data_IF_841229823536
#
_entry.id   IF_841229823536
#
_cell.length_a   1.000
_cell.length_b   1.000
_cell.length_c   1.000
_cell.angle_alpha   90.00
_cell.angle_beta   90.00
_cell.angle_gamma   90.00
#
_symmetry.space_group_name_H-M   'P 1'
#
loop_
_entity.id
_entity.type
_entity.pdbx_description
1 polymer ?
#
# COMPACT_ATOMS: atom_id res chain seq x y z
N UNK A 1 22.66 -34.23 1.57
CA UNK A 1 21.41 -33.91 1.89
C UNK A 1 21.60 -32.34 2.47
N UNK A 2 21.96 -31.14 1.71
CA UNK A 2 22.04 -29.90 2.61
C UNK A 2 20.77 -29.34 2.32
N UNK A 3 20.66 -28.74 3.72
CA UNK A 3 19.38 -28.00 3.77
C UNK A 3 19.59 -26.37 3.55
N UNK A 4 20.08 -25.91 3.04
CA UNK A 4 20.35 -24.17 2.73
C UNK A 4 18.88 -23.65 3.91
N UNK A 5 19.67 -23.37 5.06
CA UNK A 5 18.77 -22.22 5.48
C UNK A 5 18.77 -20.83 5.62
N UNK A 6 17.93 -20.64 4.94
CA UNK A 6 17.34 -19.24 4.38
C UNK A 6 17.44 -18.24 5.63
N UNK A 7 18.38 -16.92 5.80
CA UNK A 7 18.09 -16.10 7.18
C UNK A 7 16.90 -15.35 6.35
N UNK A 8 16.00 -15.06 7.39
CA UNK A 8 15.05 -13.83 6.76
C UNK A 8 15.69 -12.58 6.37
N UNK A 9 15.31 -12.85 5.28
CA UNK A 9 15.87 -11.24 4.08
C UNK A 9 15.28 -9.95 5.24
N UNK A 10 16.00 -9.06 5.56
CA UNK A 10 15.66 -7.51 5.66
C UNK A 10 14.58 -7.34 4.82
N UNK A 11 13.45 -7.13 4.73
CA UNK A 11 12.41 -6.52 3.59
C UNK A 11 11.35 -5.38 4.71
N UNK A 12 12.81 -4.10 4.48
CA UNK A 12 11.98 -3.09 5.08
C UNK A 12 11.45 -2.22 3.58
N UNK A 13 10.21 -2.92 3.46
CA UNK A 13 9.90 -2.11 2.28
C UNK A 13 8.65 -1.32 2.69
N UNK A 14 9.62 -0.30 3.07
CA UNK A 14 8.64 1.25 3.27
C UNK A 14 8.17 1.40 1.16
N UNK A 15 6.87 1.50 1.71
CA UNK A 15 5.79 1.80 0.49
C UNK A 15 5.87 3.66 1.02
N UNK A 16 6.85 4.19 0.53
CA UNK A 16 6.47 5.74 0.64
C UNK A 16 6.81 6.31 -1.23
N UNK A 17 5.57 6.38 -1.91
CA UNK A 17 5.69 7.40 -2.47
C UNK A 17 5.03 8.42 -2.25
N UNK A 18 5.85 9.10 -1.77
CA UNK A 18 6.38 10.86 -1.78
C UNK A 18 5.82 12.02 -1.02
N UNK A 19 6.48 11.93 0.18
CA UNK A 19 6.18 13.16 1.03
C UNK A 19 5.72 12.71 2.08
N UNK A 20 6.60 12.19 3.42
CA UNK A 20 6.81 12.32 5.01
C UNK A 20 8.11 12.31 4.80
N UNK A 21 8.95 13.72 4.77
CA UNK A 21 10.06 14.09 5.14
C UNK A 21 10.12 14.48 6.39
N UNK A 22 9.91 13.61 7.69
CA UNK A 22 9.87 13.80 9.12
C UNK A 22 10.14 12.28 9.41
N UNK A 23 10.95 10.81 8.72
CA UNK A 23 10.33 9.81 9.53
C UNK A 23 11.53 8.70 9.75
N UNK A 24 12.64 9.20 9.02
CA UNK A 24 13.94 8.66 9.09
C UNK A 24 15.16 8.69 9.99
N UNK A 25 14.51 9.39 11.24
CA UNK A 25 15.36 9.69 12.67
C UNK A 25 14.91 8.66 14.11
N UNK A 26 14.31 7.96 14.12
CA UNK A 26 13.70 6.93 15.21
C UNK A 26 14.05 5.86 14.90
N UNK A 27 14.34 5.09 13.81
CA UNK A 27 14.84 3.67 13.57
C UNK A 27 15.96 3.54 14.10
N UNK A 28 16.65 3.35 14.83
CA UNK A 28 17.76 2.79 15.14
C UNK A 28 17.71 1.48 15.70
N UNK A 29 18.61 0.17 14.72
CA UNK A 29 18.54 -1.18 15.10
C UNK A 29 19.45 -1.34 16.40
N UNK A 30 19.27 -1.91 17.55
CA UNK A 30 19.95 -2.96 18.16
C UNK A 30 19.79 -4.08 17.95
N UNK A 31 20.77 -5.15 17.55
CA UNK A 31 20.16 -6.08 17.07
C UNK A 31 21.09 -7.57 18.66
N UNK A 32 20.14 -8.63 18.80
CA UNK A 32 20.89 -9.26 19.68
C UNK A 32 19.73 -10.51 19.59
N UNK A 33 20.21 -11.43 19.47
CA UNK A 33 20.31 -13.09 19.75
C UNK A 33 19.14 -13.35 20.75
N UNK A 34 17.95 -13.65 20.50
CA UNK A 34 17.37 -14.74 20.99
C UNK A 34 16.82 -15.81 20.84
N UNK A 35 16.53 -17.11 21.26
CA UNK A 35 15.88 -18.63 20.77
C UNK A 35 14.33 -18.76 20.71
N UNK A 36 13.95 -19.25 19.13
CA UNK A 36 12.90 -20.32 19.07
C UNK A 36 11.83 -20.88 20.44
N UNK A 37 11.07 -20.39 20.52
CA UNK A 37 9.93 -20.74 21.59
C UNK A 37 8.52 -20.70 21.08
N UNK A 38 7.52 -22.17 21.06
CA UNK A 38 6.42 -22.56 19.84
C UNK A 38 5.25 -21.28 20.66
N UNK A 39 4.27 -21.70 20.58
CA UNK A 39 2.96 -20.90 20.46
C UNK A 39 2.16 -21.57 21.61
N UNK A 40 2.12 -20.31 22.75
CA UNK A 40 1.26 -20.37 23.46
C UNK A 40 -0.22 -19.91 22.87
N UNK A 41 -1.28 -20.56 23.44
CA UNK A 41 -2.95 -19.75 22.70
C UNK A 41 -3.27 -19.35 23.53
N UNK A 42 -4.25 -19.02 23.02
CA UNK A 42 -5.61 -18.05 23.33
C UNK A 42 -5.62 -16.64 23.95
N UNK A 43 -5.67 -15.92 23.47
CA UNK A 43 -6.59 -14.89 23.61
C UNK A 43 -7.52 -13.90 23.10
N UNK A 44 -8.80 -14.47 22.93
CA UNK A 44 -9.89 -13.37 21.89
C UNK A 44 -9.99 -12.41 22.27
N UNK A 45 -10.11 -11.78 21.17
CA UNK A 45 -10.62 -10.14 21.36
C UNK A 45 -11.75 -10.22 19.54
N UNK A 46 -13.36 -10.63 20.37
CA UNK A 46 -14.05 -10.82 19.69
C UNK A 46 -14.68 -9.30 19.70
N UNK A 47 -14.91 -8.27 19.21
CA UNK A 47 -15.87 -7.37 19.33
C UNK A 47 -15.59 -6.16 17.60
N UNK A 48 -16.49 -5.89 17.02
CA UNK A 48 -16.15 -4.75 16.14
C UNK A 48 -16.25 -4.95 14.63
N UNK A 49 -16.87 -6.01 13.68
CA UNK A 49 -16.77 -6.40 12.37
C UNK A 49 -18.56 -6.19 12.13
N UNK A 50 -19.74 -5.66 12.38
CA UNK A 50 -20.96 -5.49 12.14
C UNK A 50 -21.20 -4.31 11.43
N UNK A 51 -22.00 -3.89 10.68
CA UNK A 51 -22.36 -2.92 9.53
C UNK A 51 -21.76 -2.77 8.88
N UNK A 52 -22.06 -3.18 7.26
CA UNK A 52 -21.62 -2.76 6.14
C UNK A 52 -22.83 -3.54 5.03
N UNK A 53 -23.85 -4.16 5.67
CA UNK A 53 -24.65 -4.38 4.65
C UNK A 53 -26.35 -4.02 4.77
N UNK A 54 -26.40 -2.67 4.39
CA UNK A 54 -27.51 -2.12 4.34
C UNK A 54 -27.78 -0.94 3.65
N UNK A 55 -27.22 -1.04 2.30
CA UNK A 55 -27.23 0.12 1.31
C UNK A 55 -27.56 -0.59 0.10
N UNK A 56 -27.88 -2.10 -0.25
CA UNK A 56 -28.17 -2.04 -1.51
C UNK A 56 -30.03 -2.64 -1.70
N UNK A 57 -30.71 -1.78 -1.55
CA UNK A 57 -31.78 -2.36 -1.82
C UNK A 57 -32.90 -1.04 -2.83
N UNK A 58 -32.82 -0.04 -2.80
CA UNK A 58 -33.45 1.30 -2.93
C UNK A 58 -33.12 1.72 -4.26
N UNK A 59 -32.33 1.30 -5.48
CA UNK A 59 -32.38 2.05 -6.91
C UNK A 59 -32.46 1.41 -8.05
N UNK A 60 -32.86 0.19 -7.79
CA UNK A 60 -33.70 -1.07 -8.82
C UNK A 60 -34.97 -0.58 -9.12
N UNK A 61 -35.89 0.23 -8.62
CA UNK A 61 -37.64 0.18 -9.20
C UNK A 61 -37.99 2.12 -9.49
N UNK A 62 -36.75 2.56 -9.91
CA UNK A 62 -37.33 3.43 -11.44
C UNK A 62 -36.92 3.65 -12.67
N UNK A 63 -36.08 2.14 -13.02
CA UNK A 63 -36.23 2.47 -14.52
C UNK A 63 -36.68 1.50 -15.50
N UNK A 64 -37.70 1.67 -14.87
CA UNK A 64 -38.42 0.73 -16.35
C UNK A 64 -39.57 1.50 -16.87
N UNK A 65 -39.83 2.67 -17.03
CA UNK A 65 -40.57 3.78 -17.76
C UNK A 65 -40.29 4.78 -17.67
N UNK A 66 -38.84 4.77 -18.89
CA UNK A 66 -38.45 5.59 -19.83
C UNK A 66 -37.93 5.20 -20.33
N UNK A 67 -38.22 4.22 -21.60
CA UNK A 67 -37.63 3.48 -22.96
C UNK A 67 -38.79 3.73 -23.62
N UNK A 68 -39.00 4.70 -24.48
CA UNK A 68 -39.20 5.42 -25.77
C UNK A 68 -39.04 6.89 -25.59
N UNK A 69 -38.37 7.46 -26.48
CA UNK A 69 -37.64 8.75 -27.03
C UNK A 69 -36.42 9.01 -25.93
N UNK A 70 -35.52 8.39 -27.15
CA UNK A 70 -33.85 9.29 -27.71
C UNK A 70 -33.20 8.37 -28.52
N UNK A 71 -33.72 7.72 -29.40
CA UNK A 71 -33.02 7.70 -30.37
C UNK A 71 -32.97 8.46 -31.41
N UNK A 72 -31.50 9.48 -30.76
CA UNK A 72 -30.72 10.37 -31.29
C UNK A 72 -29.67 9.22 -32.40
N UNK A 73 -29.64 8.75 -33.43
CA UNK A 73 -28.36 8.47 -33.84
C UNK A 73 -27.37 9.70 -34.05
N UNK A 74 -26.78 9.85 -33.25
CA UNK A 74 -25.76 10.34 -33.47
C UNK A 74 -24.41 9.60 -34.15
N UNK A 75 -24.32 10.30 -35.78
CA UNK A 75 -23.57 9.59 -36.41
C UNK A 75 -21.87 9.94 -36.20
N UNK A 76 -21.45 9.12 -34.99
CA UNK A 76 -19.70 9.15 -34.54
C UNK A 76 -19.42 8.59 -35.65
N UNK A 77 -18.08 8.89 -36.69
CA UNK A 77 -17.53 8.36 -37.31
C UNK A 77 -16.64 7.58 -36.54
N UNK A 78 -16.86 6.07 -36.91
CA UNK A 78 -16.31 4.86 -35.79
C UNK A 78 -14.95 5.22 -36.19
N UNK A 79 -14.02 5.96 -37.49
CA UNK A 79 -12.54 6.97 -37.67
C UNK A 79 -12.38 7.45 -36.43
N UNK A 80 -13.52 8.70 -36.04
CA UNK A 80 -12.99 9.43 -34.88
C UNK A 80 -12.21 9.11 -33.70
N UNK A 81 -13.36 7.90 -32.87
CA UNK A 81 -12.39 7.23 -31.85
C UNK A 81 -11.23 6.19 -32.24
N UNK A 82 -11.31 5.59 -33.18
CA UNK A 82 -9.82 4.83 -32.73
C UNK A 82 -8.49 6.05 -33.03
N UNK A 83 -9.04 6.96 -33.81
CA UNK A 83 -7.66 8.07 -34.06
C UNK A 83 -7.53 8.57 -32.55
N UNK A 84 -8.67 9.23 -32.04
CA UNK A 84 -8.33 9.53 -30.64
C UNK A 84 -7.87 8.64 -29.52
N UNK A 85 -7.92 7.13 -29.79
CA UNK A 85 -7.55 6.39 -28.93
C UNK A 85 -6.01 5.94 -29.05
N UNK A 86 -5.59 5.86 -30.43
CA UNK A 86 -4.33 6.24 -30.69
C UNK A 86 -3.72 7.11 -30.49
N UNK A 87 -3.77 8.51 -30.47
CA UNK A 87 -3.21 10.08 -29.88
C UNK A 87 -3.46 9.50 -28.41
N UNK A 88 -4.04 9.55 -27.87
CA UNK A 88 -3.87 9.01 -26.68
C UNK A 88 -2.69 8.04 -26.15
N UNK A 89 -2.75 7.01 -26.96
CA UNK A 89 -2.39 5.92 -26.77
C UNK A 89 -0.36 6.18 -26.93
N UNK A 90 -0.23 7.31 -27.77
CA UNK A 90 0.89 7.39 -28.07
C UNK A 90 1.25 8.74 -27.40
N UNK A 91 0.34 10.02 -26.51
CA UNK A 91 0.84 10.60 -25.63
C UNK A 91 1.32 9.83 -24.43
N UNK A 92 0.19 8.69 -23.71
CA UNK A 92 0.94 7.99 -23.02
C UNK A 92 2.26 7.25 -22.71
N UNK A 93 1.93 6.54 -24.22
CA UNK A 93 3.78 5.66 -24.34
C UNK A 93 4.59 6.40 -24.52
N UNK A 94 4.52 7.93 -24.47
CA UNK A 94 5.80 9.02 -24.58
C UNK A 94 5.93 9.44 -23.70
N UNK A 95 5.32 9.74 -22.44
CA UNK A 95 5.32 10.14 -21.17
C UNK A 95 5.68 9.01 -20.71
N UNK A 96 5.37 7.76 -20.59
CA UNK A 96 5.64 6.52 -20.46
C UNK A 96 7.49 6.04 -20.42
N UNK A 97 7.77 6.43 -21.59
CA UNK A 97 9.20 6.45 -22.28
C UNK A 97 9.78 7.24 -21.56
N UNK A 98 9.71 8.66 -21.40
CA UNK A 98 10.46 9.53 -20.71
C UNK A 98 10.62 9.25 -18.59
N UNK A 99 9.72 8.79 -18.43
CA UNK A 99 9.83 8.32 -17.19
C UNK A 99 10.73 7.32 -16.97
N UNK A 100 10.70 6.07 -17.59
CA UNK A 100 11.53 5.39 -17.87
C UNK A 100 13.06 5.41 -17.94
N UNK A 101 13.36 6.53 -18.85
CA UNK A 101 14.61 7.38 -19.02
C UNK A 101 15.45 7.77 -18.14
N UNK A 102 14.22 8.36 -17.19
CA UNK A 102 14.50 8.61 -15.52
C UNK A 102 14.93 7.70 -14.33
N UNK A 103 15.07 6.14 -14.63
CA UNK A 103 15.58 5.68 -13.69
C UNK A 103 16.86 4.84 -13.37
N UNK A 104 17.09 4.73 -12.60
CA UNK A 104 18.52 3.98 -12.83
C UNK A 104 18.82 2.73 -13.53
N UNK A 105 19.65 2.44 -14.05
CA UNK A 105 19.97 1.74 -15.28
C UNK A 105 19.64 -0.05 -14.70
N UNK A 106 19.58 -0.31 -13.57
CA UNK A 106 19.51 -1.72 -12.63
C UNK A 106 18.29 -1.81 -12.75
N UNK A 107 17.03 -1.08 -13.40
CA UNK A 107 15.82 -1.64 -13.13
C UNK A 107 15.17 -0.83 -14.83
N UNK A 108 15.72 -0.40 -15.43
CA UNK A 108 15.56 0.32 -16.83
C UNK A 108 15.63 -1.16 -17.64
N UNK A 109 16.38 -1.67 -17.48
CA UNK A 109 16.70 -3.10 -17.92
C UNK A 109 15.77 -4.31 -17.59
N UNK A 110 14.92 -4.08 -16.67
CA UNK A 110 13.82 -5.10 -16.21
C UNK A 110 13.01 -4.53 -16.86
N UNK A 111 12.63 -3.30 -17.26
CA UNK A 111 11.13 -2.57 -18.01
C UNK A 111 11.44 -2.69 -19.06
N UNK A 112 10.71 -3.59 -20.04
CA UNK A 112 11.10 -3.61 -21.46
C UNK A 112 9.90 -3.27 -22.07
N UNK A 113 10.57 -2.31 -23.74
CA UNK A 113 8.98 -1.50 -24.07
C UNK A 113 7.88 -2.84 -24.48
N UNK A 114 7.79 -3.70 -24.32
CA UNK A 114 6.75 -4.44 -24.49
C UNK A 114 5.60 -3.95 -23.31
N UNK A 115 6.52 -4.04 -22.20
CA UNK A 115 5.43 -4.18 -20.53
C UNK A 115 5.01 -2.32 -20.79
N UNK A 116 6.09 -1.46 -21.40
CA UNK A 116 5.31 0.65 -21.20
C UNK A 116 4.44 0.09 -22.47
N UNK A 117 4.69 -0.70 -23.34
CA UNK A 117 3.21 -0.52 -24.35
C UNK A 117 1.88 -0.86 -23.76
N UNK A 118 1.76 -2.35 -22.94
CA UNK A 118 1.17 -2.81 -22.38
C UNK A 118 0.42 -2.18 -21.45
N UNK A 119 1.39 -1.45 -20.91
CA UNK A 119 0.61 -0.47 -19.67
C UNK A 119 -0.01 0.71 -20.38
N UNK A 120 0.91 1.24 -21.47
CA UNK A 120 -0.37 2.44 -22.15
C UNK A 120 -1.34 1.67 -22.55
N UNK A 121 -1.40 0.68 -23.15
CA UNK A 121 -2.91 0.38 -23.59
C UNK A 121 -4.09 0.10 -22.73
N UNK A 122 -3.58 -0.91 -21.38
CA UNK A 122 -4.45 -0.83 -20.00
C UNK A 122 -4.95 0.71 -19.33
N UNK A 123 -3.80 1.74 -18.98
CA UNK A 123 -4.09 3.09 -19.43
C UNK A 123 -5.39 4.15 -20.22
N UNK A 124 -5.51 3.06 -21.44
CA UNK A 124 -6.82 3.96 -22.17
C UNK A 124 -7.63 4.20 -21.46
N UNK A 125 -8.61 3.22 -20.56
CA UNK A 125 -9.11 3.39 -19.92
C UNK A 125 -8.90 3.85 -18.29
N UNK A 126 -9.44 4.90 -18.15
CA UNK A 126 -9.59 5.57 -16.80
C UNK A 126 -9.66 4.71 -15.49
N UNK A 127 -10.68 3.77 -15.50
CA UNK A 127 -10.69 2.47 -14.66
C UNK A 127 -9.17 2.21 -13.88
N UNK A 128 -8.19 1.82 -14.43
CA UNK A 128 -7.26 2.02 -13.94
C UNK A 128 -6.47 2.64 -13.01
N UNK A 129 -6.77 3.95 -13.25
CA UNK A 129 -6.37 5.41 -12.44
C UNK A 129 -7.20 5.10 -11.09
N UNK A 130 -8.42 5.11 -11.43
CA UNK A 130 -9.10 4.89 -9.96
C UNK A 130 -9.73 3.77 -9.17
N UNK A 131 -8.93 2.45 -9.56
CA UNK A 131 -8.20 1.72 -8.67
C UNK A 131 -7.21 2.29 -7.93
N UNK A 132 -6.11 3.04 -8.63
CA UNK A 132 -4.82 2.87 -8.18
C UNK A 132 -5.07 3.78 -7.23
N UNK A 133 -5.67 5.04 -7.23
CA UNK A 133 -6.53 5.86 -6.60
C UNK A 133 -6.97 5.53 -5.28
N UNK A 134 -8.05 5.01 -5.44
CA UNK A 134 -8.15 3.97 -4.22
C UNK A 134 -7.67 3.55 -3.34
N UNK A 135 -6.89 2.00 -4.05
CA UNK A 135 -5.61 2.02 -3.49
C UNK A 135 -4.81 2.68 -2.33
N UNK A 136 -4.06 3.85 -3.12
CA UNK A 136 -3.72 4.72 -2.38
C UNK A 136 -4.45 5.58 -1.21
N UNK A 137 -5.56 5.56 -1.28
CA UNK A 137 -6.63 6.09 0.00
C UNK A 137 -6.75 4.32 1.29
N UNK A 138 -6.88 3.84 0.52
CA UNK A 138 -6.68 2.51 1.16
C UNK A 138 -5.09 2.12 1.88
N UNK A 139 -4.29 2.59 1.25
CA UNK A 139 -3.08 2.66 2.29
C UNK A 139 -3.06 3.61 3.21
N UNK A 140 -3.43 4.25 2.81
CA UNK A 140 -3.18 5.79 3.59
C UNK A 140 -4.03 5.72 5.48
N UNK A 141 -5.26 5.24 4.93
CA UNK A 141 -6.36 5.19 6.09
C UNK A 141 -5.44 3.81 7.16
N UNK A 142 -4.57 2.85 6.53
CA UNK A 142 -4.27 1.87 7.02
C UNK A 142 -3.13 2.15 7.95
N UNK A 143 -2.24 2.99 7.11
CA UNK A 143 -0.74 3.84 8.02
C UNK A 143 -1.45 4.20 8.61
N UNK A 144 -2.35 5.31 8.96
CA UNK A 144 -2.18 6.27 9.86
C UNK A 144 -2.93 5.15 11.19
N UNK A 145 -3.80 4.09 11.11
CA UNK A 145 -4.40 3.26 12.01
C UNK A 145 -3.29 2.40 12.69
N UNK A 146 -2.41 1.87 11.64
CA UNK A 146 -1.30 1.25 11.97
C UNK A 146 -0.34 2.09 13.35
N UNK A 147 -0.22 3.25 13.13
CA UNK A 147 0.74 4.62 13.61
C UNK A 147 -0.13 4.38 14.84
N UNK A 148 -1.16 5.00 15.33
CA UNK A 148 -2.28 5.13 16.11
C UNK A 148 -2.15 3.83 16.91
N UNK A 149 -1.95 3.07 16.29
CA UNK A 149 -1.89 1.13 17.31
C UNK A 149 -0.60 1.55 18.16
N UNK A 150 0.41 1.98 17.39
CA UNK A 150 1.69 1.86 17.95
C UNK A 150 1.98 2.90 18.95
N UNK A 151 1.21 4.14 19.01
CA UNK A 151 0.99 5.26 19.90
C UNK A 151 0.51 4.99 20.64
N UNK A 152 -1.04 4.41 20.96
CA UNK A 152 -1.09 3.70 21.91
C UNK A 152 -1.18 2.99 22.89
N UNK A 153 0.31 1.91 22.59
CA UNK A 153 0.74 0.93 23.09
C UNK A 153 2.30 1.98 23.72
N UNK A 154 2.62 3.04 23.22
CA UNK A 154 4.03 4.18 23.45
C UNK A 154 3.34 4.83 24.83
N UNK A 155 1.56 5.52 24.64
CA UNK A 155 0.92 5.96 25.74
C UNK A 155 0.69 5.34 27.12
N UNK A 156 0.39 3.89 26.79
CA UNK A 156 0.11 2.96 28.01
C UNK A 156 0.98 2.49 28.85
N UNK A 157 2.54 2.42 27.95
CA UNK A 157 3.47 2.65 28.45
C UNK A 157 4.30 3.85 29.54
N UNK A 158 3.87 4.66 28.79
CA UNK A 158 4.23 5.97 29.67
C UNK A 158 3.46 6.49 30.85
N UNK A 159 2.02 5.63 30.81
CA UNK A 159 0.84 6.19 31.36
C UNK A 159 1.21 4.86 32.82
N UNK A 160 1.83 3.35 32.28
CA UNK A 160 1.78 2.86 33.73
C UNK A 160 3.67 3.19 34.08
N UNK A 161 4.46 3.82 33.79
CA UNK A 161 5.21 4.31 34.57
C UNK A 161 4.87 5.50 35.71
N UNK A 162 3.97 6.51 35.39
CA UNK A 162 3.55 6.93 35.97
C UNK A 162 3.02 6.58 37.20
N UNK A 163 2.15 5.73 37.14
CA UNK A 163 1.26 5.26 37.80
C UNK A 163 2.42 4.38 38.85
N UNK A 164 3.45 3.53 38.57
CA UNK A 164 4.40 3.49 39.48
C UNK A 164 5.22 4.34 40.29
N UNK A 165 5.54 5.43 40.01
CA UNK A 165 5.99 6.79 40.24
C UNK A 165 5.12 7.40 40.88
N UNK A 166 3.83 7.23 41.11
CA UNK A 166 2.84 8.02 42.21
C UNK A 166 2.30 6.98 43.43
N UNK A 167 2.76 5.82 43.39
CA UNK A 167 2.30 4.26 44.20
C UNK A 167 3.39 3.99 45.00
N UNK A 168 4.86 4.54 44.50
CA UNK A 168 6.26 3.74 45.39
C UNK A 168 6.73 5.36 45.89
N UNK A 169 6.81 5.45 47.20
CA UNK A 169 7.65 6.49 47.64
C UNK A 169 9.41 6.54 48.01
N UNK A 170 9.87 5.09 47.65
CA UNK A 170 10.85 4.53 48.01
C UNK A 170 11.95 4.85 46.84
N UNK A 171 12.79 5.22 46.64
CA UNK A 171 13.95 5.64 45.27
C UNK A 171 14.17 4.78 45.01
N UNK A 172 14.79 3.96 45.83
CA UNK A 172 15.68 2.12 45.15
C UNK A 172 14.74 1.35 44.70
N UNK A 173 13.79 1.02 45.34
CA UNK A 173 12.50 0.56 45.00
C UNK A 173 11.62 0.89 43.50
N UNK A 174 11.56 2.24 43.71
CA UNK A 174 10.41 2.43 42.10
C UNK A 174 11.92 2.15 41.29
N UNK A 175 13.18 2.94 41.16
CA UNK A 175 14.40 2.60 39.96
C UNK A 175 14.44 1.22 39.71
N UNK A 176 13.96 0.03 40.21
CA UNK A 176 14.00 -1.52 40.39
C UNK A 176 13.24 -1.45 39.26
N UNK A 177 11.81 -1.03 40.15
CA UNK A 177 10.55 -0.94 39.19
C UNK A 177 10.52 -0.89 37.91
N UNK A 178 11.13 0.36 37.73
CA UNK A 178 10.93 0.92 36.48
C UNK A 178 11.95 0.43 35.44
N UNK A 179 13.24 -0.18 35.89
CA UNK A 179 14.51 -0.78 35.32
C UNK A 179 13.44 -1.79 34.64
N UNK A 180 12.76 -2.93 35.24
CA UNK A 180 11.96 -4.13 35.28
C UNK A 180 11.00 -3.94 34.09
N UNK A 181 9.86 -2.61 34.01
CA UNK A 181 9.28 -1.93 33.04
C UNK A 181 10.06 -1.55 31.80
N UNK A 182 10.88 -1.37 31.95
CA UNK A 182 11.42 -0.70 30.40
C UNK A 182 11.71 -2.14 29.67
N UNK A 183 12.31 -2.87 30.37
CA UNK A 183 12.22 -4.35 29.56
C UNK A 183 11.20 -4.94 29.16
N UNK A 184 10.20 -4.92 30.07
CA UNK A 184 9.27 -5.40 29.42
C UNK A 184 7.96 -4.79 28.49
N UNK A 185 8.12 -3.54 28.33
CA UNK A 185 7.92 -2.23 27.53
C UNK A 185 8.96 -2.73 25.98
N UNK A 186 10.14 -2.75 26.04
CA UNK A 186 10.93 -2.49 25.21
C UNK A 186 10.37 -4.31 24.44
N UNK A 187 9.96 -5.55 24.93
CA UNK A 187 10.03 -6.45 24.34
C UNK A 187 8.47 -6.31 23.78
N UNK A 188 7.37 -5.86 24.64
CA UNK A 188 5.91 -5.64 23.90
C UNK A 188 6.15 -4.46 22.67
N UNK A 189 6.73 -3.81 22.87
CA UNK A 189 6.83 -2.80 21.67
C UNK A 189 7.71 -3.45 20.31
N UNK A 190 8.37 -4.58 20.48
CA UNK A 190 9.17 -5.45 19.91
C UNK A 190 7.90 -6.33 19.01
N UNK A 191 7.49 -6.79 19.63
CA UNK A 191 6.14 -7.65 19.39
C UNK A 191 4.97 -6.90 18.75
N UNK A 192 4.70 -6.04 19.24
CA UNK A 192 3.59 -4.82 18.54
C UNK A 192 4.14 -4.46 17.34
N UNK A 193 5.43 -4.06 16.79
CA UNK A 193 6.21 -3.58 15.76
C UNK A 193 6.24 -4.50 14.85
N UNK A 194 6.52 -5.91 15.27
CA UNK A 194 6.49 -7.15 14.19
C UNK A 194 5.19 -7.65 13.92
N UNK A 195 4.15 -7.34 14.61
CA UNK A 195 2.64 -7.56 14.11
C UNK A 195 2.63 -6.50 12.96
N UNK A 196 2.45 -5.04 13.24
CA UNK A 196 2.51 -3.91 12.35
C UNK A 196 3.50 -4.13 10.95
N UNK A 197 4.21 -4.74 11.03
CA UNK A 197 4.94 -5.34 9.70
C UNK A 197 4.65 -6.37 9.22
N UNK A 198 3.86 -7.21 9.41
CA UNK A 198 3.23 -8.25 9.11
C UNK A 198 1.97 -7.97 8.57
N UNK A 199 1.43 -6.79 9.00
CA UNK A 199 0.06 -6.83 8.25
C UNK A 199 -0.26 -5.74 7.25
N UNK A 200 1.19 -4.78 7.01
CA UNK A 200 2.31 -4.25 6.38
C UNK A 200 2.46 -5.02 5.14
N UNK A 201 3.07 -5.76 5.49
CA UNK A 201 3.23 -6.98 4.43
C UNK A 201 2.47 -7.55 3.62
N UNK A 202 1.10 -8.00 4.04
CA UNK A 202 0.25 -8.66 3.54
C UNK A 202 -0.85 -7.40 2.86
N UNK A 203 -0.97 -6.15 3.26
CA UNK A 203 -1.63 -4.99 2.64
C UNK A 203 -0.73 -4.74 1.39
N UNK A 204 0.46 -5.34 1.00
CA UNK A 204 1.21 -5.38 0.00
C UNK A 204 0.86 -6.38 -1.29
N UNK A 205 0.37 -7.31 -0.37
CA UNK A 205 0.35 -8.45 -0.67
C UNK A 205 -1.17 -8.30 -2.10
N UNK A 206 -2.55 -7.82 -1.03
CA UNK A 206 -3.86 -7.66 -1.63
C UNK A 206 -4.02 -6.65 -2.63
N UNK A 207 -2.47 -5.53 -2.29
CA UNK A 207 -2.42 -4.17 -3.60
C UNK A 207 -1.60 -4.86 -4.79
N UNK A 208 -1.17 -6.01 -4.71
CA UNK A 208 -0.40 -6.26 -5.90
C UNK A 208 -1.67 -7.42 -6.14
N UNK A 209 -1.89 -8.28 -5.92
CA UNK A 209 -2.93 -9.47 -6.18
C UNK A 209 -4.57 -8.18 -6.97
N UNK A 210 -4.58 -7.09 -6.71
CA UNK A 210 -5.44 -6.53 -7.09
C UNK A 210 -5.69 -6.16 -8.37
N UNK A 211 -4.30 -5.11 -8.14
CA UNK A 211 -3.53 -4.82 -9.59
C UNK A 211 -3.47 -5.87 -10.82
N UNK A 212 -2.93 -7.25 -10.21
CA UNK A 212 -3.19 -8.19 -11.23
C UNK A 212 -4.51 -8.85 -11.46
N UNK A 213 -5.51 -8.84 -10.82
CA UNK A 213 -6.27 -8.98 -11.33
C UNK A 213 -7.37 -8.23 -12.02
N UNK A 214 -6.82 -7.03 -11.75
CA UNK A 214 -7.51 -5.33 -12.86
C UNK A 214 -6.75 -5.86 -14.53
N UNK A 215 -5.56 -6.43 -14.12
CA UNK A 215 -4.93 -6.81 -15.64
C UNK A 215 -4.00 -5.66 -15.97
N UNK A 216 -3.02 -4.85 -14.92
CA UNK A 216 -2.47 -4.10 -15.08
C UNK A 216 -1.48 -5.17 -15.07
N UNK A 217 -0.09 -4.64 -16.44
CA UNK A 217 0.89 -5.11 -17.04
C UNK A 217 2.17 -5.31 -15.60
N UNK A 218 2.96 -6.20 -15.63
CA UNK A 218 3.86 -6.04 -14.33
C UNK A 218 3.89 -6.07 -12.74
N UNK A 219 2.33 -5.95 -12.81
CA UNK A 219 2.28 -6.30 -11.78
C UNK A 219 1.62 -7.72 -11.09
N UNK A 220 2.05 -8.43 -10.48
CA UNK A 220 1.98 -9.97 -9.52
C UNK A 220 2.55 -10.09 -8.16
N UNK A 221 1.47 -11.11 -7.74
CA UNK A 221 1.97 -11.20 -6.45
C UNK A 221 3.58 -11.73 -5.98
N UNK A 222 4.35 -11.11 -5.09
CA UNK A 222 5.86 -11.60 -4.86
C UNK A 222 6.04 -10.54 -3.81
N UNK A 223 7.21 -11.46 -3.65
CA UNK A 223 8.19 -11.13 -1.86
C UNK A 223 9.61 -11.22 -2.09
N UNK A 224 9.85 -10.72 -3.85
CA UNK A 224 11.22 -10.25 -4.11
C UNK A 224 11.80 -8.76 -4.31
N UNK A 225 12.10 -8.45 -3.25
CA UNK A 225 12.71 -6.78 -3.03
C UNK A 225 13.09 -5.96 -4.16
N UNK A 226 13.58 -6.84 -5.24
CA UNK A 226 13.68 -6.14 -6.53
C UNK A 226 12.80 -6.04 -7.18
N UNK A 227 11.50 -6.77 -7.38
CA UNK A 227 10.31 -6.74 -8.42
C UNK A 227 9.37 -6.11 -7.99
N UNK A 228 9.46 -5.62 -6.56
CA UNK A 228 9.09 -4.87 -5.53
C UNK A 228 8.99 -3.79 -5.99
N UNK A 229 10.59 -3.31 -6.15
CA UNK A 229 10.77 -1.44 -6.39
C UNK A 229 10.33 -1.20 -7.55
N UNK A 230 10.59 -2.44 -8.85
CA UNK A 230 9.99 -2.35 -10.38
C UNK A 230 8.49 -1.92 -10.19
N UNK A 231 7.51 -2.45 -9.52
CA UNK A 231 6.59 -2.49 -9.13
C UNK A 231 5.80 -0.92 -8.76
N UNK A 232 6.37 -0.27 -7.56
CA UNK A 232 6.54 0.73 -7.04
C UNK A 232 7.10 1.95 -8.16
N UNK A 233 8.13 1.74 -9.22
CA UNK A 233 8.14 2.37 -10.37
C UNK A 233 6.58 2.51 -11.61
N UNK A 234 6.20 1.09 -11.32
CA UNK A 234 5.19 1.55 -12.49
C UNK A 234 4.24 2.05 -11.80
N UNK A 235 3.71 1.97 -10.79
CA UNK A 235 2.83 2.68 -9.65
C UNK A 235 2.90 3.90 -10.05
N UNK A 236 4.46 4.54 -9.82
CA UNK A 236 4.51 5.78 -9.86
C UNK A 236 4.35 6.92 -11.49
N UNK A 237 4.69 6.15 -12.14
CA UNK A 237 4.11 6.14 -13.67
C UNK A 237 2.80 6.53 -13.49
N UNK A 238 2.02 5.64 -13.15
CA UNK A 238 0.54 5.35 -13.58
C UNK A 238 -0.15 6.54 -12.60
N UNK A 239 0.43 6.51 -11.44
CA UNK A 239 -0.04 8.03 -10.69
C UNK A 239 0.43 9.49 -11.14
N UNK A 240 1.96 9.73 -11.45
CA UNK A 240 1.62 10.58 -12.55
C UNK A 240 1.20 11.12 -13.96
N UNK A 241 1.02 9.72 -14.68
CA UNK A 241 -0.11 9.78 -15.82
C UNK A 241 -1.25 10.09 -15.50
N UNK A 242 -1.85 9.83 -14.03
CA UNK A 242 -3.30 10.29 -14.08
C UNK A 242 -3.25 11.61 -13.91
N UNK A 243 -2.37 12.48 -13.43
CA UNK A 243 -2.77 14.17 -13.41
C UNK A 243 -1.83 15.00 -15.04
N UNK A 244 -1.75 14.14 -15.93
CA UNK A 244 -1.56 14.67 -17.08
C UNK A 244 -3.06 14.95 -17.85
N UNK A 245 -3.68 15.76 -18.69
CA UNK A 245 -4.61 15.96 -19.10
C UNK A 245 -4.06 16.11 -20.67
N UNK A 246 -4.71 14.88 -21.40
CA UNK A 246 -4.62 14.90 -22.42
C UNK A 246 -5.61 15.44 -23.39
N UNK A 247 -4.80 16.58 -24.17
CA UNK A 247 -5.95 17.48 -25.34
C UNK A 247 -5.50 16.66 -26.24
N UNK A 248 -6.60 16.27 -27.10
CA UNK A 248 -6.73 15.70 -28.26
C UNK A 248 -6.48 16.40 -29.60
N UNK A 249 -6.42 17.88 -29.56
CA UNK A 249 -6.17 18.96 -30.67
C UNK A 249 -5.00 19.76 -30.35
N UNK A 250 -3.96 19.33 -29.93
CA UNK A 250 -2.57 20.20 -29.30
C UNK A 250 -1.97 19.63 -30.30
N UNK A 251 -2.37 20.59 -31.50
CA UNK A 251 -1.76 20.67 -33.33
C UNK A 251 -2.27 19.64 -33.91
#
# INVERSE_FOLDING_TARGET
MNSTSRRPSNIRISLTLTKSLTFHTKFHPQFGHLSVIQPAKDLSIKEGMENEEEITGEINAEISTATDQLAVETNEDPYHNQEYLQRKLYFLLEHLKKMHANLPEQYQMRISFELLAGLANTLLNDTIFEIVKGLMEIQHVTETHLMQVREKVENDHQLEVKQWESKIQDPEELEHIVALMKIKHGKNMKETDMKLVLHLDQKVKDQQSTLEKAGVPGFYTTDNPKEIKIQMYLLDFILRLSRLKFEPNSR
#
